data_IF_045047469360
#
_entry.id   IF_045047469360
#
_cell.length_a   1.000
_cell.length_b   1.000
_cell.length_c   1.000
_cell.angle_alpha   90.00
_cell.angle_beta   90.00
_cell.angle_gamma   90.00
#
_symmetry.space_group_name_H-M   'P 1'
#
loop_
_entity.id
_entity.type
_entity.pdbx_description
1 polymer ?
#
# COMPACT_ATOMS: atom_id res chain seq x y z
N UNK A 1 20.71 -11.52 -8.93
CA UNK A 1 19.14 -12.26 -7.79
C UNK A 1 18.34 -10.93 -7.73
N UNK A 2 18.54 -9.76 -7.71
CA UNK A 2 18.02 -8.71 -7.02
C UNK A 2 17.32 -8.43 -8.31
N UNK A 3 17.78 -8.22 -9.70
CA UNK A 3 17.32 -7.76 -10.66
C UNK A 3 15.85 -9.09 -11.50
N UNK A 4 15.94 -10.06 -10.80
CA UNK A 4 15.13 -11.22 -11.40
C UNK A 4 13.71 -11.06 -10.90
N UNK A 5 13.96 -10.34 -8.92
CA UNK A 5 12.95 -10.03 -8.47
C UNK A 5 12.31 -9.06 -8.40
N UNK A 6 12.96 -7.78 -9.42
CA UNK A 6 12.61 -6.45 -9.79
C UNK A 6 11.96 -6.53 -11.03
N UNK A 7 12.43 -7.84 -11.45
CA UNK A 7 11.34 -7.74 -13.05
C UNK A 7 10.35 -8.67 -13.21
N UNK A 8 10.04 -9.29 -12.42
CA UNK A 8 9.18 -9.94 -12.01
C UNK A 8 7.52 -9.66 -13.03
N UNK A 9 6.74 -10.35 -13.60
CA UNK A 9 5.92 -9.81 -14.32
C UNK A 9 6.19 -9.42 -15.78
N UNK A 10 7.33 -8.38 -15.34
CA UNK A 10 7.28 -7.79 -16.56
C UNK A 10 7.39 -8.52 -18.17
N UNK A 11 6.88 -7.64 -18.97
CA UNK A 11 7.73 -8.40 -20.23
C UNK A 11 8.81 -7.85 -20.96
N UNK A 12 9.17 -8.83 -21.74
CA UNK A 12 10.55 -8.37 -22.21
C UNK A 12 11.00 -7.63 -22.98
N UNK A 13 9.71 -6.74 -23.68
CA UNK A 13 9.89 -5.15 -23.95
C UNK A 13 9.83 -4.11 -22.68
N UNK A 14 9.61 -4.40 -21.57
CA UNK A 14 9.96 -3.07 -20.69
C UNK A 14 10.92 -3.46 -20.00
N UNK A 15 11.25 -4.85 -20.03
CA UNK A 15 12.84 -4.68 -19.34
C UNK A 15 13.35 -3.74 -20.10
N UNK A 16 13.61 -4.32 -21.64
CA UNK A 16 14.37 -3.72 -22.37
C UNK A 16 15.09 -2.53 -22.10
N UNK A 17 13.31 -1.99 -22.22
CA UNK A 17 12.76 -0.45 -21.85
C UNK A 17 13.66 0.30 -20.82
N UNK A 18 13.95 -0.66 -19.69
CA UNK A 18 13.98 -0.07 -17.87
C UNK A 18 15.46 0.21 -18.15
N UNK A 19 16.33 -1.34 -18.89
CA UNK A 19 17.58 -1.35 -19.33
C UNK A 19 18.48 -0.06 -19.87
N UNK A 20 17.65 0.29 -21.18
CA UNK A 20 17.67 1.38 -22.02
C UNK A 20 17.80 2.63 -21.24
N UNK A 21 16.78 2.69 -20.61
CA UNK A 21 16.65 4.06 -19.66
C UNK A 21 17.83 4.10 -18.29
N UNK A 22 18.28 2.53 -17.76
CA UNK A 22 18.99 2.80 -16.74
C UNK A 22 20.59 3.26 -17.16
N UNK A 23 20.69 2.52 -18.17
CA UNK A 23 21.95 3.01 -19.12
C UNK A 23 21.67 4.80 -19.53
N UNK A 24 20.55 5.35 -20.25
CA UNK A 24 20.96 6.60 -20.23
C UNK A 24 20.63 7.52 -18.84
N UNK A 25 20.40 6.83 -17.65
CA UNK A 25 20.53 7.85 -16.76
C UNK A 25 21.86 7.43 -16.15
N UNK A 26 23.04 6.64 -15.94
CA UNK A 26 23.99 6.66 -16.06
C UNK A 26 24.96 7.55 -16.57
N UNK A 27 24.51 7.48 -18.10
CA UNK A 27 25.16 8.48 -18.65
C UNK A 27 25.22 9.85 -18.47
N UNK A 28 24.11 10.43 -18.10
CA UNK A 28 23.84 11.93 -17.67
C UNK A 28 24.61 12.22 -15.98
N UNK A 29 25.34 10.98 -15.57
CA UNK A 29 25.99 11.00 -14.76
C UNK A 29 27.57 10.63 -15.27
N UNK A 30 27.99 11.48 -16.46
CA UNK A 30 28.85 10.90 -16.65
C UNK A 30 30.05 8.86 -16.86
N UNK A 31 29.01 8.14 -15.95
CA UNK A 31 29.23 6.95 -16.42
C UNK A 31 28.94 5.85 -17.01
N UNK A 32 30.10 4.93 -17.69
CA UNK A 32 29.81 4.18 -18.88
C UNK A 32 28.96 2.80 -18.43
N UNK A 33 28.78 2.66 -17.12
CA UNK A 33 27.96 1.45 -16.96
C UNK A 33 26.77 1.91 -15.93
N UNK A 34 26.04 1.11 -15.72
CA UNK A 34 24.49 1.38 -14.71
C UNK A 34 24.38 0.48 -14.23
N UNK A 35 24.25 0.80 -12.70
CA UNK A 35 24.40 0.01 -11.42
C UNK A 35 22.94 -0.31 -11.30
N UNK A 36 22.73 -1.29 -10.33
CA UNK A 36 21.38 -1.62 -9.59
C UNK A 36 20.47 -0.10 -9.39
N UNK A 37 21.34 0.80 -8.14
CA UNK A 37 20.52 1.92 -8.25
C UNK A 37 19.98 3.12 -9.40
N UNK A 38 20.75 2.59 -11.19
CA UNK A 38 20.00 3.35 -12.09
C UNK A 38 18.94 2.54 -12.16
N UNK A 39 18.54 1.35 -12.17
CA UNK A 39 17.75 0.23 -12.67
C UNK A 39 16.60 0.44 -11.61
N UNK A 40 16.38 0.52 -10.30
CA UNK A 40 15.94 0.59 -9.74
C UNK A 40 14.74 1.99 -9.76
N UNK A 41 15.60 3.18 -9.85
CA UNK A 41 15.35 4.63 -10.00
C UNK A 41 14.21 4.23 -11.46
N UNK A 42 14.90 4.15 -12.33
CA UNK A 42 14.36 3.82 -13.56
C UNK A 42 12.61 2.68 -13.84
N UNK A 43 12.85 2.03 -13.05
CA UNK A 43 11.57 1.05 -12.47
C UNK A 43 10.68 1.76 -11.59
N UNK A 44 11.04 2.33 -10.73
CA UNK A 44 10.07 3.20 -9.86
C UNK A 44 9.69 4.44 -10.52
N UNK A 45 10.11 5.00 -11.87
CA UNK A 45 9.94 5.87 -12.44
C UNK A 45 9.02 5.40 -13.72
N UNK A 46 8.90 3.99 -13.86
CA UNK A 46 7.92 3.12 -15.04
C UNK A 46 6.80 3.12 -14.28
N UNK A 47 6.69 2.51 -13.06
CA UNK A 47 5.40 2.43 -12.21
C UNK A 47 4.65 3.49 -12.04
N UNK A 48 4.93 4.80 -11.89
CA UNK A 48 4.81 5.64 -11.28
C UNK A 48 4.45 6.68 -12.36
N UNK A 49 4.97 6.91 -13.63
CA UNK A 49 4.76 7.70 -14.63
C UNK A 49 5.90 8.84 -14.43
N UNK A 50 6.78 9.72 -15.63
CA UNK A 50 7.71 10.64 -15.48
C UNK A 50 6.30 12.12 -15.61
N UNK A 51 6.68 12.43 -14.76
CA UNK A 51 5.98 13.60 -15.09
C UNK A 51 7.04 15.07 -14.63
N UNK A 52 7.09 16.10 -15.00
CA UNK A 52 7.92 17.78 -14.97
C UNK A 52 7.29 17.78 -13.74
N UNK A 53 8.79 18.50 -12.68
CA UNK A 53 8.42 18.84 -11.16
C UNK A 53 7.67 20.24 -11.80
N UNK A 54 5.78 20.13 -11.81
CA UNK A 54 5.32 21.67 -11.64
C UNK A 54 4.30 21.62 -10.24
N UNK A 55 4.24 20.54 -9.61
CA UNK A 55 3.73 20.73 -8.21
C UNK A 55 4.87 20.06 -6.99
N UNK A 56 4.43 21.81 -5.91
CA UNK A 56 5.06 21.13 -5.12
C UNK A 56 4.49 21.00 -4.32
N UNK A 57 4.53 19.67 -3.82
CA UNK A 57 4.06 19.72 -2.42
C UNK A 57 3.89 20.37 -1.12
N UNK A 58 2.90 20.79 -0.20
CA UNK A 58 3.59 21.80 0.80
C UNK A 58 3.67 20.55 2.16
N UNK A 59 4.49 20.91 3.21
CA UNK A 59 4.84 20.15 3.88
C UNK A 59 4.03 19.61 4.65
N UNK A 60 2.62 19.96 4.74
CA UNK A 60 1.70 19.35 5.54
C UNK A 60 1.02 18.75 4.92
N UNK A 61 0.82 18.55 3.22
CA UNK A 61 0.86 17.27 2.65
C UNK A 61 1.53 16.61 2.38
N UNK A 62 2.84 16.46 2.64
CA UNK A 62 4.18 15.79 2.72
C UNK A 62 3.50 14.80 4.28
N UNK A 63 3.55 15.35 5.88
CA UNK A 63 2.88 15.08 6.48
C UNK A 63 1.70 13.94 6.47
N UNK A 64 0.99 14.26 5.95
CA UNK A 64 -0.88 13.73 5.42
C UNK A 64 0.13 12.07 4.48
N UNK A 65 0.81 12.18 3.82
CA UNK A 65 1.31 11.12 2.61
C UNK A 65 1.59 10.76 3.48
N UNK A 66 3.30 10.86 4.43
CA UNK A 66 3.73 9.72 4.93
C UNK A 66 2.84 9.04 6.04
N UNK A 67 2.31 10.01 6.97
CA UNK A 67 1.41 9.38 7.45
C UNK A 67 0.30 8.02 7.27
N UNK A 68 -0.29 8.29 5.99
CA UNK A 68 -1.12 7.45 4.76
C UNK A 68 -0.25 6.40 4.76
N UNK A 69 0.37 6.49 4.16
CA UNK A 69 1.41 5.15 3.64
C UNK A 69 2.30 4.15 4.78
N UNK A 70 2.31 4.96 6.24
CA UNK A 70 2.48 4.43 7.20
C UNK A 70 1.51 3.11 7.67
N UNK A 71 0.05 3.95 7.42
CA UNK A 71 -0.77 3.43 8.19
C UNK A 71 -0.79 1.85 7.12
N UNK A 72 -0.63 2.05 5.66
CA UNK A 72 -0.28 0.72 4.71
C UNK A 72 -0.10 -0.27 5.36
N UNK A 73 1.45 0.36 5.37
CA UNK A 73 2.50 -0.18 6.55
C UNK A 73 2.31 -1.05 7.39
N UNK A 74 2.31 -0.55 8.44
CA UNK A 74 1.92 -0.90 9.97
C UNK A 74 1.35 -1.96 9.94
N UNK A 75 -0.15 -2.27 9.42
CA UNK A 75 -1.15 -2.89 9.14
C UNK A 75 -0.64 -4.04 8.26
N UNK A 76 -0.19 -4.06 7.10
CA UNK A 76 0.47 -5.12 6.20
C UNK A 76 1.24 -5.86 7.35
N UNK A 77 2.21 -5.06 8.09
CA UNK A 77 3.29 -5.68 8.79
C UNK A 77 2.74 -6.85 10.13
N UNK A 78 1.74 -6.37 10.28
CA UNK A 78 0.64 -7.08 11.16
C UNK A 78 -0.06 -8.08 11.02
N UNK A 79 -0.59 -7.89 9.36
CA UNK A 79 -1.17 -9.39 8.65
C UNK A 79 -0.52 -10.40 8.65
N UNK A 80 -1.26 -11.19 8.93
CA UNK A 80 -0.64 -12.76 9.28
C UNK A 80 -0.92 -13.75 7.48
N UNK A 81 -1.96 -13.18 6.84
CA UNK A 81 -2.46 -14.13 5.64
C UNK A 81 -1.82 -12.82 4.23
N UNK A 82 -1.67 -11.72 4.57
CA UNK A 82 -1.11 -10.86 3.51
C UNK A 82 0.16 -11.49 2.89
N UNK A 83 0.53 -11.06 2.02
CA UNK A 83 1.79 -11.07 1.14
C UNK A 83 2.78 -9.75 1.89
N UNK A 84 3.55 -9.96 2.09
CA UNK A 84 4.80 -9.26 3.49
C UNK A 84 5.29 -8.27 2.72
N UNK A 85 4.68 -6.76 3.78
CA UNK A 85 5.15 -5.15 3.25
C UNK A 85 6.97 -5.41 2.81
N UNK A 86 7.07 -5.13 2.29
CA UNK A 86 9.11 -4.99 1.39
C UNK A 86 9.17 -3.63 1.90
N UNK A 87 8.61 -2.54 1.76
CA UNK A 87 9.37 -1.06 1.60
C UNK A 87 8.42 -0.36 1.39
N UNK A 88 7.96 1.22 2.03
CA UNK A 88 7.59 2.44 1.81
C UNK A 88 8.29 3.37 1.07
N UNK A 89 7.75 4.20 -0.08
CA UNK A 89 8.50 5.20 -1.09
C UNK A 89 8.04 6.40 -0.92
N UNK A 90 8.82 7.66 -1.03
CA UNK A 90 8.17 8.60 -0.97
C UNK A 90 8.89 9.40 -2.35
N UNK A 91 8.23 9.65 -3.16
CA UNK A 91 8.39 10.33 -4.62
C UNK A 91 7.54 11.43 -4.72
N UNK A 92 8.20 13.04 -4.19
CA UNK A 92 7.60 14.13 -4.33
C UNK A 92 7.55 14.46 -6.04
N UNK A 93 8.50 14.08 -6.82
CA UNK A 93 8.40 14.44 -8.10
C UNK A 93 7.90 13.57 -8.68
N UNK A 94 6.91 12.61 -8.34
CA UNK A 94 5.69 11.94 -9.24
C UNK A 94 4.55 12.41 -8.89
N UNK A 95 4.08 13.45 -8.96
CA UNK A 95 2.62 14.11 -8.53
C UNK A 95 1.37 13.69 -8.70
N UNK A 96 1.25 12.49 -9.77
CA UNK A 96 0.29 11.36 -9.80
C UNK A 96 0.00 9.84 -8.47
N UNK A 97 1.26 9.49 -8.09
CA UNK A 97 1.60 9.03 -7.06
C UNK A 97 2.94 9.44 -6.43
N UNK A 98 2.60 10.37 -5.37
CA UNK A 98 3.65 10.59 -4.76
C UNK A 98 4.30 9.97 -3.55
N UNK A 99 3.93 8.58 -3.12
CA UNK A 99 4.21 7.60 -2.06
C UNK A 99 3.24 6.59 -2.88
N UNK A 100 3.71 5.39 -2.59
CA UNK A 100 3.32 4.37 -2.54
C UNK A 100 4.05 2.94 -1.17
N UNK A 101 3.55 2.13 -0.84
CA UNK A 101 3.45 0.89 -0.20
C UNK A 101 3.60 -0.69 -1.16
N UNK A 102 4.87 -1.09 -0.81
CA UNK A 102 5.54 -2.10 -1.76
C UNK A 102 4.83 -3.33 -0.67
N UNK A 103 4.73 -3.89 -1.53
CA UNK A 103 4.09 -5.74 -0.74
C UNK A 103 4.67 -6.99 -1.91
N UNK A 104 5.76 -7.94 -1.21
CA UNK A 104 6.25 -8.70 -1.94
C UNK A 104 4.90 -9.92 -3.44
N UNK A 105 5.11 -9.72 -4.05
CA UNK A 105 4.12 -10.79 -5.07
C UNK A 105 3.44 -12.20 -4.15
N UNK A 106 2.11 -12.33 -4.34
CA UNK A 106 1.67 -13.30 -4.07
C UNK A 106 2.25 -14.66 -4.66
N UNK A 107 1.96 -15.53 -3.85
CA UNK A 107 2.95 -16.92 -4.40
C UNK A 107 2.16 -17.66 -5.18
N UNK A 108 0.73 -17.06 -5.59
CA UNK A 108 -0.63 -18.21 -5.22
C UNK A 108 -1.59 -17.12 -6.28
N UNK A 109 -2.22 -17.24 -7.22
CA UNK A 109 -3.39 -16.80 -7.76
C UNK A 109 -4.31 -16.87 -7.01
N UNK A 110 -4.67 -18.16 -5.91
CA UNK A 110 -5.58 -18.58 -5.47
C UNK A 110 -5.20 -17.77 -4.12
N UNK A 111 -6.35 -16.81 -3.63
CA UNK A 111 -6.17 -16.28 -2.25
C UNK A 111 -7.84 -17.09 -0.99
N UNK A 112 -6.75 -17.04 -0.17
CA UNK A 112 -7.89 -17.05 1.29
C UNK A 112 -8.83 -16.16 1.56
N UNK A 113 -10.05 -16.15 2.20
CA UNK A 113 -10.80 -15.14 2.57
C UNK A 113 -10.13 -14.20 3.85
N UNK A 114 -9.31 -14.75 4.08
CA UNK A 114 -8.66 -14.43 5.23
C UNK A 114 -7.98 -12.92 4.70
N UNK A 115 -6.97 -13.62 4.24
CA UNK A 115 -5.81 -12.81 2.88
C UNK A 115 -6.60 -11.74 2.42
N UNK A 116 -7.94 -11.85 1.72
CA UNK A 116 -8.79 -10.92 0.91
C UNK A 116 -9.06 -9.95 2.31
N UNK A 117 -9.58 -10.39 3.21
CA UNK A 117 -9.91 -9.31 4.82
C UNK A 117 -8.90 -8.40 4.68
N UNK A 118 -7.64 -9.37 5.45
CA UNK A 118 -6.35 -8.28 5.82
C UNK A 118 -6.29 -7.24 4.32
N UNK A 119 -6.48 -7.60 3.35
CA UNK A 119 -6.01 -6.89 2.09
C UNK A 119 -7.08 -5.70 1.83
N UNK A 120 -8.49 -6.11 2.28
CA UNK A 120 -9.33 -4.68 2.68
C UNK A 120 -9.21 -3.93 3.65
N UNK A 121 -8.36 -4.23 4.75
CA UNK A 121 -7.78 -3.52 6.18
C UNK A 121 -6.85 -2.75 5.75
N UNK A 122 -6.19 -3.60 4.62
CA UNK A 122 -4.86 -2.35 4.52
C UNK A 122 -5.07 -0.99 3.66
N UNK A 123 -5.80 -1.58 2.73
CA UNK A 123 -5.95 -0.58 1.60
C UNK A 123 -7.44 0.40 2.26
N UNK A 124 -8.15 0.56 3.38
CA UNK A 124 -8.56 1.20 4.56
C UNK A 124 -7.43 1.99 5.16
N UNK A 125 -6.40 1.09 5.84
CA UNK A 125 -5.55 2.02 6.71
C UNK A 125 -4.84 3.59 6.35
N UNK A 126 -4.60 3.83 5.22
CA UNK A 126 -3.96 5.10 4.84
C UNK A 126 -5.45 6.20 5.35
N UNK A 127 -5.90 5.96 4.84
CA UNK A 127 -7.74 6.91 5.25
C UNK A 127 -7.35 6.61 6.79
N UNK A 128 -7.36 5.84 7.30
CA UNK A 128 -7.74 5.80 8.79
C UNK A 128 -6.38 6.06 9.14
N UNK A 129 -5.45 6.10 9.16
CA UNK A 129 -4.33 7.33 9.75
C UNK A 129 -4.34 8.35 9.63
N UNK A 130 -4.81 8.74 8.44
CA UNK A 130 -5.04 10.55 8.61
C UNK A 130 -6.43 10.69 9.26
N UNK A 131 -6.91 10.37 9.14
CA UNK A 131 -8.41 10.57 10.35
C UNK A 131 -8.25 10.33 11.84
N UNK A 132 -7.21 9.29 12.66
CA UNK A 132 -6.24 9.24 13.72
C UNK A 132 -5.45 10.19 14.13
N UNK A 133 -4.73 11.02 13.17
CA UNK A 133 -3.58 12.25 13.50
C UNK A 133 -4.40 13.13 12.83
N UNK A 134 -5.31 13.29 11.81
CA UNK A 134 -5.59 15.23 11.75
C UNK A 134 -7.00 15.21 11.68
N UNK A 135 -8.11 14.02 12.51
CA UNK A 135 -9.08 13.83 12.39
C UNK A 135 -10.42 14.54 11.24
N UNK A 136 -10.74 15.19 11.18
CA UNK A 136 -11.71 15.95 9.79
C UNK A 136 -10.65 16.29 8.81
N UNK A 137 -9.73 16.67 8.91
CA UNK A 137 -8.81 17.12 7.78
C UNK A 137 -7.96 16.06 7.59
N UNK A 138 -8.55 15.44 6.70
CA UNK A 138 -8.46 14.37 5.82
C UNK A 138 -7.99 14.52 4.08
N UNK A 139 -7.06 13.91 3.49
CA UNK A 139 -6.14 14.41 2.02
C UNK A 139 -7.91 13.32 0.89
N UNK A 140 -7.46 14.17 -0.20
CA UNK A 140 -8.06 13.42 -1.55
C UNK A 140 -7.20 11.77 -1.63
N UNK A 141 -6.28 12.03 -1.21
CA UNK A 141 -5.10 10.47 -1.64
C UNK A 141 -5.18 9.10 -1.32
N UNK A 142 -6.39 9.04 -0.78
CA UNK A 142 -7.39 7.87 -0.17
C UNK A 142 -8.27 6.98 -1.84
N UNK A 143 -8.73 8.09 -2.47
CA UNK A 143 -9.35 7.73 -3.98
C UNK A 143 -9.23 6.39 -4.28
N UNK A 144 -7.77 5.90 -4.64
CA UNK A 144 -8.01 4.64 -5.85
C UNK A 144 -7.79 3.60 -4.59
N UNK A 145 -7.94 3.31 -3.19
CA UNK A 145 -7.37 2.86 -2.09
C UNK A 145 -9.34 2.48 -1.82
N UNK A 146 -10.27 3.43 -1.98
CA UNK A 146 -11.28 3.05 -1.42
C UNK A 146 -12.37 2.57 -2.91
N UNK A 147 -12.10 2.87 -4.26
CA UNK A 147 -12.57 2.03 -5.46
C UNK A 147 -12.13 0.81 -4.89
N UNK A 148 -10.69 0.27 -4.90
CA UNK A 148 -10.31 -0.85 -5.00
C UNK A 148 -10.98 -1.67 -3.66
N UNK A 149 -10.99 -1.11 -2.99
CA UNK A 149 -11.85 -1.98 -1.48
C UNK A 149 -13.20 -1.92 -1.45
N UNK A 150 -13.85 -0.89 -2.16
CA UNK A 150 -15.33 -1.41 -2.52
C UNK A 150 -15.60 -2.47 -3.97
N UNK A 151 -14.49 -2.50 -5.00
CA UNK A 151 -14.42 -3.80 -5.88
C UNK A 151 -14.06 -5.10 -5.29
N UNK A 152 -13.50 -4.90 -4.07
CA UNK A 152 -12.70 -6.41 -3.71
C UNK A 152 -13.85 -6.80 -2.91
N UNK A 153 -15.11 -5.85 -2.02
CA UNK A 153 -15.47 -6.79 -0.71
C UNK A 153 -16.82 -6.80 -1.92
N UNK A 154 -16.81 -6.12 -2.85
CA UNK A 154 -18.18 -6.96 -3.87
C UNK A 154 -17.79 -7.64 -4.55
N UNK A 155 -16.62 -8.20 -4.98
CA UNK A 155 -16.05 -9.40 -5.44
C UNK A 155 -16.14 -10.80 -4.43
N UNK A 156 -15.91 -10.39 -3.33
CA UNK A 156 -15.96 -11.46 -2.29
C UNK A 156 -17.30 -11.90 -2.05
N UNK A 157 -18.10 -10.84 -1.54
CA UNK A 157 -19.44 -11.40 -1.38
C UNK A 157 -19.98 -11.82 -2.71
N UNK A 158 -20.40 -11.25 -4.31
CA UNK A 158 -21.03 -11.75 -5.02
C UNK A 158 -20.44 -12.77 -5.90
N UNK A 159 -19.15 -12.59 -6.11
CA UNK A 159 -18.57 -13.84 -7.41
C UNK A 159 -17.69 -14.73 -6.30
N UNK A 160 -17.06 -14.80 -4.94
CA UNK A 160 -16.39 -15.88 -4.63
C UNK A 160 -17.31 -16.28 -3.03
N UNK A 161 -18.48 -15.99 -2.90
CA UNK A 161 -19.10 -16.45 -2.11
C UNK A 161 -18.64 -16.51 -0.48
N UNK A 162 -18.02 -15.30 -0.18
CA UNK A 162 -17.34 -15.42 1.06
C UNK A 162 -17.81 -14.11 2.03
N UNK A 163 -19.30 -13.97 1.96
CA UNK A 163 -20.21 -13.62 2.80
C UNK A 163 -20.50 -14.31 4.22
N UNK A 164 -21.31 -14.31 4.78
CA UNK A 164 -22.08 -14.95 5.57
C UNK A 164 -23.09 -15.69 5.04
N UNK A 165 -23.24 -15.43 3.95
CA UNK A 165 -24.47 -16.45 2.98
C UNK A 165 -23.92 -16.12 1.73
N UNK A 166 -24.20 -17.20 0.82
CA UNK A 166 -24.07 -17.71 -0.50
C UNK A 166 -25.28 -16.79 -1.24
N UNK A 167 -24.88 -15.49 -1.16
CA UNK A 167 -26.02 -14.82 -1.95
C UNK A 167 -26.14 -15.20 -3.70
N UNK A 168 -26.68 -15.33 -4.31
CA UNK A 168 -26.62 -15.51 -5.93
C UNK A 168 -27.20 -13.97 -6.80
N UNK A 169 -26.14 -13.29 -7.02
CA UNK A 169 -26.68 -11.71 -7.86
C UNK A 169 -27.70 -11.71 -8.65
N UNK A 170 -28.43 -10.54 -8.93
CA UNK A 170 -29.47 -10.17 -9.97
C UNK A 170 -30.49 -10.72 -10.21
N UNK A 171 -30.88 -11.77 -8.99
CA UNK A 171 -32.00 -12.22 -8.82
C UNK A 171 -33.50 -11.82 -8.24
N UNK A 172 -33.25 -10.76 -7.35
CA UNK A 172 -34.49 -10.01 -6.74
C UNK A 172 -33.79 -8.52 -6.10
N UNK A 173 -34.57 -7.25 -5.99
CA UNK A 173 -34.53 -6.32 -4.87
C UNK A 173 -33.86 -6.39 -3.88
N UNK A 174 -34.71 -7.65 -3.28
CA UNK A 174 -34.00 -8.42 -1.85
C UNK A 174 -32.74 -8.97 -1.22
N UNK A 175 -32.73 -9.30 -2.83
CA UNK A 175 -31.02 -10.05 -3.05
C UNK A 175 -30.05 -8.93 -3.34
N UNK A 176 -30.36 -7.76 -3.45
CA UNK A 176 -29.52 -6.54 -4.00
C UNK A 176 -29.39 -6.18 -2.54
N UNK A 177 -30.36 -5.78 -1.80
CA UNK A 177 -30.36 -5.22 0.02
C UNK A 177 -29.43 -6.03 0.58
N UNK A 178 -29.96 -7.65 0.43
CA UNK A 178 -28.79 -8.43 0.96
C UNK A 178 -27.02 -8.36 1.13
N UNK A 179 -26.75 -8.22 -0.56
CA UNK A 179 -25.33 -7.96 -0.96
C UNK A 179 -24.98 -6.97 -0.93
N UNK A 180 -26.06 -5.65 -0.35
CA UNK A 180 -25.08 -4.25 -0.25
C UNK A 180 -25.06 -3.92 1.67
N UNK A 181 -26.12 -5.03 2.24
CA UNK A 181 -25.44 -5.10 3.08
C UNK A 181 -24.40 -5.98 3.91
N UNK A 182 -24.82 -6.95 3.08
CA UNK A 182 -23.38 -7.81 3.28
C UNK A 182 -22.08 -7.28 3.00
N UNK A 183 -22.01 -6.11 2.01
CA UNK A 183 -20.63 -5.49 1.68
C UNK A 183 -20.64 -4.52 2.60
N UNK A 184 -21.55 -3.48 3.10
CA UNK A 184 -20.98 -2.26 3.96
C UNK A 184 -20.75 -3.25 5.22
N UNK A 185 -21.33 -4.54 5.58
CA UNK A 185 -20.49 -5.33 6.93
C UNK A 185 -19.54 -5.72 6.85
N UNK A 186 -19.04 -6.11 5.45
CA UNK A 186 -17.82 -6.21 5.39
C UNK A 186 -16.82 -5.43 5.47
N UNK A 187 -16.58 -4.40 5.11
CA UNK A 187 -16.29 -2.65 4.95
C UNK A 187 -16.13 -2.20 5.76
N UNK A 188 -17.20 -2.44 7.14
CA UNK A 188 -17.19 -1.69 8.47
C UNK A 188 -16.49 -2.71 9.33
N UNK A 189 -16.47 -3.77 9.31
CA UNK A 189 -15.80 -5.21 9.85
C UNK A 189 -14.23 -4.86 9.76
N UNK A 190 -13.49 -4.50 8.82
CA UNK A 190 -11.96 -4.79 8.29
C UNK A 190 -11.73 -3.06 8.58
N UNK A 191 -12.87 -1.87 8.21
CA UNK A 191 -12.58 -0.57 9.29
C UNK A 191 -12.02 -0.66 10.13
N UNK A 192 -13.26 -1.19 11.14
CA UNK A 192 -12.58 -1.22 12.76
C UNK A 192 -11.60 -2.01 13.39
N UNK A 193 -11.11 -3.35 12.64
CA UNK A 193 -10.06 -3.78 12.85
C UNK A 193 -9.23 -2.93 12.45
N UNK A 194 -8.83 -2.38 11.24
CA UNK A 194 -7.76 -1.54 10.81
C UNK A 194 -8.00 -0.42 12.08
N UNK A 195 -8.57 0.29 12.20
CA UNK A 195 -8.56 1.52 13.19
C UNK A 195 -8.38 0.93 14.50
N UNK A 196 -8.47 0.09 14.99
CA UNK A 196 -8.11 -0.64 16.23
C UNK A 196 -6.12 -0.85 16.27
N UNK A 197 -5.80 -1.11 15.21
CA UNK A 197 -4.59 -1.23 14.87
C UNK A 197 -4.02 -0.10 15.06
N UNK A 198 -4.27 0.59 14.20
CA UNK A 198 -4.20 1.94 13.64
C UNK A 198 -3.57 2.97 15.38
N UNK A 199 -4.62 3.05 16.00
CA UNK A 199 -4.78 3.91 17.25
C UNK A 199 -4.18 3.01 18.20
N UNK A 200 -3.39 1.88 18.07
CA UNK A 200 -2.71 1.50 18.84
C UNK A 200 -1.27 1.52 18.32
N UNK A 201 -1.08 1.82 17.43
CA UNK A 201 0.31 1.96 17.13
C UNK A 201 0.69 3.29 16.41
N UNK A 202 0.06 4.49 17.07
CA UNK A 202 0.34 5.69 16.76
C UNK A 202 1.36 6.63 16.80
N UNK A 203 2.65 5.90 17.90
CA UNK A 203 3.48 6.28 18.01
C UNK A 203 4.46 5.90 17.33
N UNK A 204 4.55 4.32 16.77
CA UNK A 204 5.14 3.64 15.69
C UNK A 204 4.97 4.62 13.92
N UNK A 205 4.00 4.79 13.95
CA UNK A 205 3.68 5.40 12.59
C UNK A 205 4.39 6.74 12.57
N UNK A 206 4.16 7.98 13.67
CA UNK A 206 4.89 8.91 13.60
C UNK A 206 5.94 8.60 13.67
N UNK A 207 7.01 7.94 14.36
CA UNK A 207 8.21 7.94 14.18
C UNK A 207 8.72 7.13 13.29
N UNK A 208 8.02 6.23 12.31
CA UNK A 208 8.40 5.66 10.95
C UNK A 208 7.71 6.83 10.15
N UNK A 209 6.90 7.52 9.91
CA UNK A 209 7.13 8.89 9.05
C UNK A 209 7.90 9.88 9.17
N UNK A 210 8.60 9.95 10.29
CA UNK A 210 9.31 10.93 10.43
C UNK A 210 10.64 10.68 9.60
N UNK A 211 11.05 9.03 9.87
CA UNK A 211 12.25 8.57 9.19
C UNK A 211 11.93 8.68 7.31
N UNK A 212 10.24 7.90 7.20
CA UNK A 212 10.37 8.04 5.79
C UNK A 212 10.76 9.64 5.58
N UNK A 213 10.37 10.29 5.84
CA UNK A 213 10.35 12.09 5.35
C UNK A 213 11.64 12.62 4.98
N UNK A 214 12.59 12.01 5.40
CA UNK A 214 14.29 12.15 6.22
C UNK A 214 14.94 11.67 4.81
N UNK A 215 14.28 9.73 4.63
CA UNK A 215 14.86 8.92 3.83
C UNK A 215 14.47 8.62 2.98
N UNK A 216 13.33 9.01 2.73
CA UNK A 216 12.39 8.55 1.54
C UNK A 216 12.47 7.06 1.02
N UNK A 217 13.07 6.56 1.58
CA UNK A 217 12.61 4.32 1.39
C UNK A 217 12.87 4.67 3.36
N UNK A 218 11.76 3.61 3.41
CA UNK A 218 11.61 3.07 4.65
C UNK A 218 11.36 0.95 4.11
N UNK A 219 12.44 0.51 4.78
CA UNK A 219 12.36 -1.16 4.75
C UNK A 219 11.80 -1.19 5.53
N UNK A 220 10.83 -2.84 5.42
CA UNK A 220 10.29 -3.26 6.48
C UNK A 220 11.22 -4.12 7.71
N UNK A 221 12.58 -3.76 7.16
CA UNK A 221 13.05 -4.60 8.34
C UNK A 221 13.44 -3.51 9.63
N UNK A 222 13.54 -2.32 9.05
CA UNK A 222 13.53 -0.85 9.65
C UNK A 222 12.41 -1.01 10.91
N UNK A 223 10.99 -1.18 10.32
CA UNK A 223 9.80 -0.69 11.21
C UNK A 223 9.94 -2.21 12.24
N UNK A 224 10.16 -3.33 11.59
CA UNK A 224 10.01 -4.24 12.36
C UNK A 224 11.08 -4.58 13.66
N UNK A 225 12.04 -3.46 13.17
CA UNK A 225 13.07 -3.30 14.37
C UNK A 225 12.51 -2.31 15.84
N UNK A 226 12.30 -1.19 15.27
CA UNK A 226 11.09 -0.59 15.83
C UNK A 226 10.73 -1.03 16.81
N UNK A 227 9.28 -2.24 16.28
CA UNK A 227 8.61 -2.52 16.69
C UNK A 227 8.97 -3.74 17.99
N UNK A 228 10.30 -4.72 17.50
CA UNK A 228 11.30 -5.40 18.36
C UNK A 228 11.51 -4.83 19.46
N UNK A 229 11.75 -3.51 19.52
CA UNK A 229 12.69 -2.71 20.33
C UNK A 229 11.66 -1.70 21.38
N UNK A 230 11.40 -0.49 20.60
CA UNK A 230 11.01 0.43 21.40
C UNK A 230 9.44 0.03 21.52
N UNK A 231 8.41 -0.87 20.12
CA UNK A 231 7.01 -0.57 20.44
C UNK A 231 6.48 -2.13 20.31
N UNK A 232 7.08 -3.02 21.25
CA UNK A 232 6.30 -4.47 21.76
C UNK A 232 5.20 -4.54 21.73
N UNK A 233 4.76 -3.46 22.15
CA UNK A 233 3.18 -4.08 22.30
C UNK A 233 2.85 -3.86 21.18
N UNK A 234 3.27 -3.20 20.10
CA UNK A 234 2.31 -3.34 18.58
C UNK A 234 2.17 -4.77 17.90
N UNK A 235 3.73 -5.61 18.18
CA UNK A 235 3.69 -7.01 18.12
C UNK A 235 2.35 -7.78 18.51
N UNK A 236 1.84 -7.50 19.31
CA UNK A 236 0.54 -8.02 19.90
C UNK A 236 -0.60 -8.36 19.31
N UNK A 237 -0.60 -7.25 18.32
CA UNK A 237 -1.88 -6.64 17.90
C UNK A 237 -2.29 -7.72 16.17
N UNK A 238 -1.46 -8.80 15.99
CA UNK A 238 -1.08 -9.55 14.56
C UNK A 238 -2.37 -10.03 14.75
N UNK A 239 -2.76 -10.03 13.52
CA UNK A 239 -4.74 -10.24 13.20
C UNK A 239 -4.13 -11.75 12.46
#
# INVERSE_FOLDING_TARGET
EDMVDLTDGLSGAQIENILNEAMLNALRYDRNKFNYDDVDTVYNKMLVGWQPNEHQFTNNIIDHIAIHELGHAVVGILSKHHSKMSKVIINLSAPKTPAYTVFEPSSSNIMMREALFEHLMILLAGRIAEEVFYDISVTTGAINDFEEALNLAQKMICYYGMGKEVIYPNTSEKYKEMIDSEVANLIKDAYSYADFIIRNSKELIYEGAEILKKENVLKSERLIELMNGKYKSVLTLKV
#
